data_IF_903158153507
#
_entry.id   IF_903158153507
#
_cell.length_a   1.000
_cell.length_b   1.000
_cell.length_c   1.000
_cell.angle_alpha   90.00
_cell.angle_beta   90.00
_cell.angle_gamma   90.00
#
_symmetry.space_group_name_H-M   'P 1'
#
loop_
_entity.id
_entity.type
_entity.pdbx_description
1 polymer ?
#
# COMPACT_ATOMS: atom_id res chain seq x y z
N UNK A 1 -18.59 16.88 16.44
CA UNK A 1 -18.08 15.51 16.92
C UNK A 1 -18.12 14.77 16.20
N UNK A 2 -17.20 14.33 15.92
CA UNK A 2 -16.96 12.73 15.06
C UNK A 2 -17.48 11.73 15.47
N UNK A 3 -18.47 10.92 15.14
CA UNK A 3 -18.62 9.87 15.40
C UNK A 3 -18.15 8.53 15.07
N UNK A 4 -19.16 7.35 15.71
CA UNK A 4 -18.00 6.10 14.89
C UNK A 4 -18.35 6.10 13.87
N UNK A 5 -19.25 6.56 12.89
CA UNK A 5 -19.45 6.17 11.40
C UNK A 5 -18.31 6.83 10.79
N UNK A 6 -18.48 7.86 11.23
CA UNK A 6 -17.02 8.72 10.54
C UNK A 6 -16.00 8.47 11.23
N UNK A 7 -15.53 7.99 12.00
CA UNK A 7 -14.11 7.05 11.95
C UNK A 7 -14.23 5.95 10.54
N UNK A 8 -15.05 4.97 10.56
CA UNK A 8 -15.51 3.97 9.81
C UNK A 8 -15.32 4.81 8.27
N UNK A 9 -15.58 5.60 8.06
CA UNK A 9 -15.50 6.49 6.57
C UNK A 9 -14.38 6.38 6.38
N UNK A 10 -13.47 6.94 7.28
CA UNK A 10 -12.44 7.73 6.89
C UNK A 10 -11.75 7.06 6.78
N UNK A 11 -11.52 5.85 7.85
CA UNK A 11 -10.62 4.38 7.63
C UNK A 11 -10.96 3.88 5.92
N UNK A 12 -12.12 3.85 5.92
CA UNK A 12 -12.57 2.80 4.73
C UNK A 12 -11.87 3.89 3.38
N UNK A 13 -12.00 4.83 3.34
CA UNK A 13 -11.99 5.65 1.83
C UNK A 13 -9.72 5.59 1.77
N UNK A 14 -9.12 5.63 3.24
CA UNK A 14 -7.68 5.81 3.67
C UNK A 14 -7.45 4.31 3.10
N UNK A 15 -8.10 3.26 3.00
CA UNK A 15 -7.46 1.83 2.69
C UNK A 15 -7.95 1.52 1.50
N UNK A 16 -8.77 2.61 0.81
CA UNK A 16 -9.03 2.96 -0.86
C UNK A 16 -8.24 3.04 -0.86
N UNK A 17 -7.36 4.32 -1.10
CA UNK A 17 -6.39 5.24 -1.19
C UNK A 17 -5.14 4.55 -0.84
N UNK A 18 -5.15 3.66 -0.42
CA UNK A 18 -3.85 2.94 0.38
C UNK A 18 -3.93 1.38 -1.37
N UNK A 19 -4.84 1.20 -1.94
CA UNK A 19 -4.51 0.29 -2.82
C UNK A 19 -5.08 -0.90 -2.69
N UNK A 20 -6.25 -1.24 -1.43
CA UNK A 20 -6.52 -2.46 -0.59
C UNK A 20 -7.59 -2.88 -1.48
N UNK A 21 -7.85 -3.79 -1.34
CA UNK A 21 -8.86 -4.50 -2.43
C UNK A 21 -10.21 -4.98 -1.22
N UNK A 22 -11.53 -5.09 -1.53
CA UNK A 22 -12.35 -5.05 -1.22
C UNK A 22 -12.50 -6.32 0.07
N UNK A 23 -11.72 -7.04 0.03
CA UNK A 23 -11.80 -8.69 1.03
C UNK A 23 -11.05 -7.76 2.42
N UNK A 24 -9.60 -7.22 1.96
CA UNK A 24 -9.13 -6.40 2.60
C UNK A 24 -9.36 -5.30 3.53
N UNK A 25 -9.98 -4.55 3.07
CA UNK A 25 -10.85 -3.74 3.59
C UNK A 25 -11.88 -3.38 4.59
N UNK A 26 -12.82 -4.99 4.24
CA UNK A 26 -13.53 -5.75 5.20
C UNK A 26 -12.86 -6.45 6.52
N UNK A 27 -11.79 -6.84 6.23
CA UNK A 27 -11.19 -7.22 7.50
C UNK A 27 -10.56 -5.89 8.07
N UNK A 28 -10.07 -5.33 7.47
CA UNK A 28 -9.96 -3.73 8.41
C UNK A 28 -10.38 -3.57 9.22
N UNK A 29 -12.05 -3.26 8.69
CA UNK A 29 -12.86 -2.72 9.50
C UNK A 29 -13.78 -3.83 10.24
N UNK A 30 -13.57 -4.62 10.29
CA UNK A 30 -13.84 -6.06 11.20
C UNK A 30 -12.95 -5.97 12.14
N UNK A 31 -11.74 -5.54 12.13
CA UNK A 31 -10.51 -5.90 13.22
C UNK A 31 -10.60 -4.44 13.73
N UNK A 32 -10.99 -3.14 13.19
CA UNK A 32 -11.00 -1.65 13.86
C UNK A 32 -12.48 -2.12 15.14
N UNK A 33 -13.56 -2.46 14.62
CA UNK A 33 -14.50 -2.55 15.13
C UNK A 33 -14.47 -3.34 16.22
N UNK A 34 -13.74 -4.70 16.30
CA UNK A 34 -13.53 -5.66 17.59
C UNK A 34 -12.48 -4.93 18.06
N UNK A 35 -12.09 -4.25 17.99
CA UNK A 35 -11.01 -3.28 18.57
C UNK A 35 -9.42 -4.25 18.88
N UNK A 36 -9.53 -4.79 18.11
CA UNK A 36 -8.31 -5.31 17.46
C UNK A 36 -7.07 -5.07 16.87
N UNK A 37 -6.66 -3.76 17.71
CA UNK A 37 -5.88 -2.81 17.09
C UNK A 37 -4.56 -3.47 16.62
N UNK A 38 -3.96 -4.21 17.43
CA UNK A 38 -2.91 -4.91 17.31
C UNK A 38 -2.35 -5.86 16.01
N UNK A 39 -3.51 -6.35 15.58
CA UNK A 39 -3.66 -7.27 14.82
C UNK A 39 -4.15 -6.25 13.05
N UNK A 40 -5.05 -5.23 13.55
CA UNK A 40 -5.57 -4.47 12.30
C UNK A 40 -3.55 -3.69 12.08
N UNK A 41 -2.80 -3.37 12.90
CA UNK A 41 -1.63 -2.81 12.60
C UNK A 41 -0.70 -4.12 12.07
N UNK A 42 -0.90 -4.69 12.09
CA UNK A 42 0.23 -6.10 11.53
C UNK A 42 -0.17 -6.20 10.53
N UNK A 43 -2.06 -6.41 9.91
CA UNK A 43 -2.28 -6.12 8.72
C UNK A 43 -1.39 -5.52 7.77
N UNK A 44 -1.86 -3.68 8.04
CA UNK A 44 -1.55 -2.88 7.83
C UNK A 44 -0.13 -2.52 7.46
N UNK A 45 0.93 -2.72 8.32
CA UNK A 45 2.14 -2.92 8.10
C UNK A 45 2.65 -4.32 7.37
N UNK A 46 2.22 -5.55 6.91
CA UNK A 46 2.43 -6.06 5.74
C UNK A 46 2.02 -5.33 4.78
N UNK A 47 0.77 -4.72 4.59
CA UNK A 47 0.15 -4.21 2.88
C UNK A 47 1.40 -3.08 2.72
N UNK A 48 1.83 -2.42 3.80
CA UNK A 48 2.83 -1.52 3.59
C UNK A 48 4.23 -2.13 2.70
N UNK A 49 4.43 -3.23 3.69
CA UNK A 49 5.89 -3.74 2.77
C UNK A 49 5.52 -4.20 1.72
N UNK A 50 4.57 -4.91 1.34
CA UNK A 50 4.50 -5.15 0.17
C UNK A 50 4.67 -4.49 -1.33
N UNK A 51 3.85 -3.16 -0.75
CA UNK A 51 4.06 -1.80 -1.87
C UNK A 51 5.70 -1.41 -2.05
N UNK A 52 6.12 -1.49 -0.44
CA UNK A 52 7.41 -1.26 -0.72
C UNK A 52 8.58 -2.34 -1.63
N UNK A 53 8.29 -3.38 -1.60
CA UNK A 53 8.78 -4.90 -1.97
C UNK A 53 8.55 -4.49 -3.98
N UNK A 54 7.19 -4.04 -4.07
CA UNK A 54 7.41 -3.40 -5.35
C UNK A 54 7.88 -2.31 -6.03
N UNK A 55 7.67 -1.25 -4.97
CA UNK A 55 8.65 0.19 -5.57
C UNK A 55 9.90 -0.28 -5.79
N UNK A 56 10.65 -1.46 -5.24
CA UNK A 56 11.62 -1.37 -5.20
C UNK A 56 11.82 -2.17 -6.57
N UNK A 57 11.14 -3.14 -6.89
CA UNK A 57 11.18 -4.26 -8.05
C UNK A 57 11.36 -3.61 -9.37
N UNK A 58 10.19 -2.07 -9.10
CA UNK A 58 9.89 -1.40 -10.50
C UNK A 58 11.25 -0.35 -10.73
N UNK A 59 11.92 0.14 -9.18
CA UNK A 59 13.42 0.77 -9.47
C UNK A 59 14.33 0.38 -10.28
N UNK A 60 14.39 -1.30 -9.52
CA UNK A 60 15.67 -2.31 -10.55
C UNK A 60 15.47 -2.16 -12.15
N UNK A 61 13.99 -2.14 -12.27
CA UNK A 61 14.08 -2.42 -13.45
C UNK A 61 14.17 -1.34 -14.84
N UNK A 62 13.75 0.19 -13.99
CA UNK A 62 14.24 1.48 -13.98
C UNK A 62 15.38 1.65 -14.49
N UNK A 63 16.30 1.22 -13.21
CA UNK A 63 17.67 1.08 -13.66
C UNK A 63 18.18 0.41 -14.57
N UNK A 64 17.51 -0.99 -14.96
CA UNK A 64 18.19 -1.77 -16.37
C UNK A 64 17.38 -0.58 -17.89
N UNK A 65 16.94 -0.30 -17.61
CA UNK A 65 16.15 0.66 -18.98
C UNK A 65 17.02 2.03 -18.96
N UNK A 66 17.47 2.60 -18.12
CA UNK A 66 18.18 3.55 -17.75
C UNK A 66 19.79 3.18 -18.80
N UNK A 67 20.13 2.11 -17.91
CA UNK A 67 21.05 1.94 -18.70
C UNK A 67 21.41 1.34 -19.77
N UNK A 68 20.17 0.75 -20.38
CA UNK A 68 20.19 0.01 -21.71
C UNK A 68 20.21 1.60 -22.69
N UNK A 69 19.15 2.43 -21.98
CA UNK A 69 19.15 3.66 -23.43
C UNK A 69 20.74 4.90 -22.93
N UNK A 70 21.27 4.78 -21.87
CA UNK A 70 22.58 5.12 -21.64
C UNK A 70 23.43 4.36 -22.99
N UNK A 71 23.55 3.17 -23.04
CA UNK A 71 23.99 2.40 -24.20
C UNK A 71 23.96 2.69 -25.36
N UNK A 72 22.55 2.44 -25.55
CA UNK A 72 22.15 3.05 -27.03
C UNK A 72 22.35 4.59 -27.05
N UNK A 73 22.67 4.91 -26.65
CA UNK A 73 22.80 6.95 -27.08
C UNK A 73 24.08 7.08 -26.83
N UNK A 74 24.70 6.34 -26.35
CA UNK A 74 26.52 6.24 -26.20
C UNK A 74 27.31 6.60 -28.11
N UNK A 75 27.50 7.81 -28.17
CA UNK A 75 28.30 7.82 -29.26
C UNK A 75 29.40 6.61 -29.16
N UNK A 76 29.63 6.20 -30.67
CA UNK A 76 30.95 5.22 -30.74
C UNK A 76 32.38 6.30 -31.16
#
# INVERSE_FOLDING_TARGET
MPEASDKQAILRENLKDAGCDPDMIHRCEALAQSEKQGELMRVLSQHRRALLDTVHENERRIDCLDYLVYQLEKPK
#
